data_IF_885792815948
#
_entry.id   IF_885792815948
#
_cell.length_a   1.000
_cell.length_b   1.000
_cell.length_c   1.000
_cell.angle_alpha   90.00
_cell.angle_beta   90.00
_cell.angle_gamma   90.00
#
_symmetry.space_group_name_H-M   'P 1'
#
loop_
_entity.id
_entity.type
_entity.pdbx_description
1 polymer ?
#
# COMPACT_ATOMS: atom_id res chain seq x y z
N UNK A 1 61.26 -33.37 -53.69
CA UNK A 1 59.94 -32.33 -54.15
C UNK A 1 58.83 -32.09 -53.15
N UNK A 2 59.48 -31.41 -52.14
CA UNK A 2 58.90 -30.60 -50.66
C UNK A 2 59.35 -29.30 -50.51
N UNK A 3 58.28 -28.83 -50.87
CA UNK A 3 58.67 -26.84 -50.94
C UNK A 3 58.15 -26.19 -50.70
N UNK A 4 56.97 -26.38 -51.20
CA UNK A 4 55.69 -25.07 -52.02
C UNK A 4 54.52 -25.14 -51.12
N UNK A 5 54.12 -26.61 -50.39
CA UNK A 5 52.61 -26.63 -50.04
C UNK A 5 52.78 -26.15 -47.98
N UNK A 6 54.20 -26.73 -47.54
CA UNK A 6 54.41 -26.72 -46.10
C UNK A 6 54.29 -25.06 -45.81
N UNK A 7 55.20 -24.40 -47.17
CA UNK A 7 54.99 -22.53 -46.77
C UNK A 7 53.53 -22.16 -46.55
N UNK A 8 52.49 -22.10 -47.60
CA UNK A 8 51.49 -22.06 -47.84
C UNK A 8 51.08 -22.22 -46.67
N UNK A 9 50.69 -23.36 -46.12
CA UNK A 9 50.07 -23.64 -44.62
C UNK A 9 50.53 -23.01 -43.42
N UNK A 10 51.68 -22.48 -43.32
CA UNK A 10 52.67 -22.25 -42.08
C UNK A 10 52.09 -20.44 -42.48
N UNK A 11 52.16 -19.87 -43.48
CA UNK A 11 51.71 -18.65 -43.81
C UNK A 11 50.11 -18.38 -43.30
N UNK A 12 49.58 -18.93 -44.10
CA UNK A 12 47.84 -19.60 -44.02
C UNK A 12 47.53 -19.48 -42.34
N UNK A 13 48.19 -20.08 -41.46
CA UNK A 13 48.21 -20.22 -40.31
C UNK A 13 48.46 -18.76 -39.27
N UNK A 14 49.76 -18.28 -39.72
CA UNK A 14 50.32 -16.74 -39.67
C UNK A 14 49.35 -15.87 -39.44
N UNK A 15 48.96 -15.65 -41.31
CA UNK A 15 47.63 -14.99 -41.31
C UNK A 15 46.25 -14.78 -40.48
N UNK A 16 46.07 -16.44 -40.16
CA UNK A 16 44.69 -16.43 -38.71
C UNK A 16 44.80 -16.03 -37.81
N UNK A 17 46.03 -16.02 -37.63
CA UNK A 17 46.10 -15.92 -35.94
C UNK A 17 46.35 -14.20 -36.25
N UNK A 18 47.36 -13.53 -37.02
CA UNK A 18 46.74 -12.00 -36.96
C UNK A 18 45.45 -11.72 -37.30
N UNK A 19 44.36 -12.06 -38.13
CA UNK A 19 43.14 -11.88 -37.99
C UNK A 19 42.36 -11.83 -36.48
N UNK A 20 42.44 -13.37 -36.06
CA UNK A 20 42.05 -13.33 -34.58
C UNK A 20 42.67 -12.28 -33.96
N UNK A 21 43.87 -12.03 -34.21
CA UNK A 21 44.16 -11.30 -32.60
C UNK A 21 43.40 -9.37 -33.47
N UNK A 22 44.04 -9.33 -34.12
CA UNK A 22 42.68 -7.99 -34.43
C UNK A 22 41.42 -8.00 -34.56
N UNK A 23 40.53 -8.95 -34.46
CA UNK A 23 38.99 -8.81 -34.29
C UNK A 23 39.41 -8.92 -32.41
N UNK A 24 40.08 -9.85 -31.52
CA UNK A 24 39.57 -9.67 -29.83
C UNK A 24 40.62 -8.21 -30.02
N UNK A 25 41.66 -7.62 -30.45
CA UNK A 25 41.69 -5.92 -30.20
C UNK A 25 40.11 -5.40 -30.08
N UNK A 26 39.78 -5.62 -31.49
CA UNK A 26 38.68 -4.33 -31.85
C UNK A 26 37.22 -4.82 -31.05
N UNK A 27 37.42 -6.02 -30.90
CA UNK A 27 36.13 -6.55 -30.09
C UNK A 27 36.30 -6.17 -28.10
N UNK A 28 37.25 -6.12 -27.60
CA UNK A 28 37.82 -5.80 -26.56
C UNK A 28 37.57 -4.17 -25.96
N UNK A 29 38.14 -3.57 -27.27
CA UNK A 29 37.77 -1.87 -27.45
C UNK A 29 36.26 -1.42 -27.39
N UNK A 30 35.66 -2.16 -28.19
CA UNK A 30 34.26 -1.70 -28.42
C UNK A 30 33.98 -2.15 -27.15
N UNK A 31 34.28 -3.05 -26.70
CA UNK A 31 33.63 -3.49 -25.20
C UNK A 31 33.29 -2.84 -23.74
N UNK A 32 34.98 -2.19 -23.97
CA UNK A 32 35.36 -0.69 -23.42
C UNK A 32 34.61 0.37 -23.73
N UNK A 33 34.44 0.88 -24.98
CA UNK A 33 33.26 1.99 -25.26
C UNK A 33 31.71 1.40 -25.02
N UNK A 34 31.56 0.49 -25.17
CA UNK A 34 30.38 0.18 -24.56
C UNK A 34 30.22 0.34 -22.74
N UNK A 35 30.56 0.16 -22.24
CA UNK A 35 31.34 -0.15 -20.88
C UNK A 35 31.40 1.81 -20.48
N UNK A 36 32.32 2.15 -20.98
CA UNK A 36 32.14 3.91 -21.14
C UNK A 36 30.93 4.36 -20.98
N UNK A 37 29.89 4.11 -22.39
CA UNK A 37 28.75 4.75 -22.33
C UNK A 37 27.76 4.46 -21.07
N UNK A 38 27.68 2.86 -20.89
CA UNK A 38 26.83 2.57 -19.93
C UNK A 38 26.94 3.04 -18.80
N UNK A 39 28.16 3.39 -18.30
CA UNK A 39 28.88 4.47 -16.92
C UNK A 39 28.59 5.44 -17.01
N UNK A 40 28.72 6.26 -18.50
CA UNK A 40 28.15 8.46 -18.95
C UNK A 40 26.65 8.11 -18.66
N UNK A 41 25.81 6.84 -19.37
CA UNK A 41 24.21 7.12 -19.37
C UNK A 41 23.70 7.14 -17.75
N UNK A 42 24.69 6.44 -17.46
CA UNK A 42 24.15 5.65 -16.21
C UNK A 42 24.41 6.96 -14.59
N UNK A 43 25.39 7.81 -14.93
CA UNK A 43 25.85 8.78 -14.08
C UNK A 43 25.68 9.94 -14.38
N UNK A 44 24.66 10.38 -15.85
CA UNK A 44 23.91 11.24 -16.00
C UNK A 44 22.36 11.35 -15.89
N UNK A 45 21.98 9.57 -16.05
CA UNK A 45 20.79 9.23 -15.42
C UNK A 45 20.26 9.82 -13.72
N UNK A 46 21.27 9.69 -12.90
CA UNK A 46 21.51 9.57 -11.46
C UNK A 46 21.45 11.26 -11.39
N UNK A 47 22.61 11.70 -12.20
CA UNK A 47 23.05 13.70 -12.23
C UNK A 47 21.16 14.11 -12.43
N UNK A 48 20.50 13.84 -13.34
CA UNK A 48 19.21 14.49 -13.65
C UNK A 48 18.51 13.90 -12.86
N UNK A 49 18.08 13.25 -12.38
CA UNK A 49 17.18 12.96 -11.12
C UNK A 49 17.49 13.48 -9.74
N UNK A 50 19.16 13.69 -9.67
CA UNK A 50 19.28 14.41 -8.25
C UNK A 50 19.04 15.79 -8.72
N UNK A 51 18.79 16.36 -10.06
CA UNK A 51 18.41 17.69 -10.39
C UNK A 51 16.76 17.33 -10.26
N UNK A 52 15.97 16.78 -10.47
CA UNK A 52 14.56 16.82 -10.58
C UNK A 52 13.93 17.21 -9.27
N UNK A 53 14.70 16.06 -7.78
CA UNK A 53 14.13 16.57 -6.45
C UNK A 53 14.91 17.67 -6.06
N UNK A 54 15.97 18.25 -6.30
CA UNK A 54 16.49 19.43 -5.95
C UNK A 54 15.95 20.92 -6.58
N UNK A 55 15.63 20.71 -7.35
CA UNK A 55 14.52 21.46 -8.28
C UNK A 55 12.94 21.06 -7.85
N UNK A 56 12.48 19.91 -7.35
CA UNK A 56 11.32 20.16 -6.57
C UNK A 56 11.28 20.86 -5.41
N UNK A 57 12.33 20.95 -4.48
CA UNK A 57 12.60 21.15 -3.21
C UNK A 57 12.72 22.65 -3.35
N UNK A 58 13.33 22.96 -4.33
CA UNK A 58 13.72 24.97 -4.39
C UNK A 58 12.33 25.11 -5.08
N UNK A 59 11.71 24.88 -5.57
CA UNK A 59 9.98 24.87 -5.68
C UNK A 59 8.88 24.97 -4.85
N UNK A 60 9.31 24.39 -3.88
CA UNK A 60 8.64 24.59 -2.93
C UNK A 60 8.98 24.69 -1.47
N UNK A 61 9.91 26.16 -1.24
CA UNK A 61 10.31 26.63 -0.12
C UNK A 61 9.83 26.88 0.72
N UNK A 62 8.28 26.78 1.26
CA UNK A 62 7.22 26.88 1.67
C UNK A 62 7.34 25.51 3.21
N UNK A 63 7.80 24.37 2.52
CA UNK A 63 7.80 23.47 4.04
C UNK A 63 8.65 23.76 5.44
N UNK A 64 8.40 23.78 6.17
CA UNK A 64 8.56 24.02 8.06
C UNK A 64 9.41 22.79 8.24
N UNK A 65 10.58 21.91 7.01
CA UNK A 65 11.13 20.96 7.11
C UNK A 65 12.33 21.35 7.07
N UNK A 66 13.24 20.89 8.48
CA UNK A 66 14.76 20.66 8.30
C UNK A 66 15.31 19.76 7.57
N UNK A 67 16.28 20.73 6.43
CA UNK A 67 17.20 19.74 5.75
C UNK A 67 18.56 19.35 6.36
N UNK A 68 18.85 18.00 6.65
CA UNK A 68 20.00 17.62 7.68
C UNK A 68 20.72 16.63 6.45
N UNK A 69 21.76 16.93 6.88
CA UNK A 69 23.31 16.49 6.59
C UNK A 69 23.25 15.10 6.57
N UNK A 70 24.09 14.31 5.60
CA UNK A 70 24.33 12.93 6.07
C UNK A 70 24.98 12.33 7.15
N UNK A 71 25.93 13.06 7.64
CA UNK A 71 26.73 12.92 8.25
C UNK A 71 26.40 13.45 9.79
N UNK A 72 25.46 14.22 10.19
CA UNK A 72 24.68 14.62 11.15
C UNK A 72 23.44 13.43 11.12
N UNK A 73 22.85 13.27 10.80
CA UNK A 73 22.17 11.68 10.60
C UNK A 73 22.88 10.82 11.19
N UNK A 74 24.19 10.73 10.64
CA UNK A 74 24.87 9.84 11.09
C UNK A 74 25.53 9.56 12.34
N UNK A 75 25.81 10.83 12.99
CA UNK A 75 25.69 10.96 14.14
C UNK A 75 24.72 10.84 15.37
N UNK A 76 23.81 11.56 15.35
CA UNK A 76 22.29 11.29 15.73
C UNK A 76 21.57 9.96 15.91
N UNK A 77 21.99 9.31 15.12
CA UNK A 77 21.89 8.10 14.99
C UNK A 77 22.98 6.34 15.71
N UNK A 78 24.42 7.49 16.01
CA UNK A 78 25.04 6.79 16.63
C UNK A 78 25.82 6.15 15.80
N UNK A 79 25.61 6.09 14.34
CA UNK A 79 26.22 4.91 13.05
C UNK A 79 25.11 3.80 12.81
N UNK A 80 23.96 4.69 12.98
CA UNK A 80 22.72 3.81 12.57
C UNK A 80 22.59 2.17 13.61
N UNK A 81 23.26 2.29 14.76
CA UNK A 81 22.95 1.31 15.57
C UNK A 81 21.88 0.76 16.21
N UNK A 82 20.75 1.56 16.41
CA UNK A 82 19.27 0.93 16.77
C UNK A 82 18.31 0.96 15.81
N UNK A 83 18.22 -0.41 14.86
CA UNK A 83 17.29 -0.83 13.46
C UNK A 83 15.52 -0.77 14.53
N UNK A 84 15.06 -0.05 14.33
CA UNK A 84 13.64 -0.19 14.53
C UNK A 84 12.97 -1.05 13.46
N UNK A 85 13.28 -1.06 12.08
CA UNK A 85 12.32 -2.26 11.46
C UNK A 85 13.25 -2.18 10.00
N UNK A 86 13.25 -2.92 8.99
CA UNK A 86 13.04 -2.70 7.42
C UNK A 86 11.71 -2.93 7.30
N UNK A 87 11.31 -2.20 5.61
CA UNK A 87 10.26 -2.73 4.58
C UNK A 87 10.98 -2.44 3.47
N UNK A 88 10.14 -2.53 2.21
CA UNK A 88 10.22 -3.17 0.98
C UNK A 88 11.02 -1.29 0.88
N UNK A 89 11.07 0.17 1.10
CA UNK A 89 10.94 1.33 0.86
C UNK A 89 12.35 1.52 1.73
N UNK A 90 13.19 0.99 2.95
CA UNK A 90 14.91 0.87 3.46
C UNK A 90 14.66 0.39 4.80
N UNK A 91 15.10 1.24 5.51
CA UNK A 91 15.74 0.68 6.91
C UNK A 91 15.49 1.89 7.87
N UNK A 92 14.60 1.79 9.31
CA UNK A 92 14.41 2.85 10.22
C UNK A 92 15.27 2.43 11.24
N UNK A 93 15.84 3.56 12.06
CA UNK A 93 16.92 3.47 13.11
C UNK A 93 16.30 4.99 14.10
N UNK A 94 16.93 4.12 15.33
CA UNK A 94 16.18 5.29 15.93
C UNK A 94 17.42 6.74 16.64
N UNK A 95 17.21 7.89 16.50
CA UNK A 95 18.07 8.49 16.90
C UNK A 95 17.48 9.55 18.03
N UNK A 96 18.35 10.12 18.23
CA UNK A 96 18.00 11.36 19.38
C UNK A 96 19.26 12.74 18.91
N UNK A 97 18.34 13.83 19.07
CA UNK A 97 18.60 14.91 18.65
C UNK A 97 19.59 15.44 20.18
N UNK A 98 19.97 16.81 19.53
CA UNK A 98 21.05 17.26 20.38
C UNK A 98 20.39 17.99 21.54
N UNK A 99 19.01 18.70 21.30
CA UNK A 99 18.17 18.89 22.64
C UNK A 99 17.57 17.71 22.94
N UNK A 100 17.75 16.59 22.75
CA UNK A 100 17.24 14.81 23.28
C UNK A 100 16.04 14.91 23.35
N UNK A 101 15.52 15.03 22.04
CA UNK A 101 14.32 14.87 20.83
C UNK A 101 14.70 13.23 20.58
N UNK A 102 13.49 12.19 20.52
CA UNK A 102 13.46 10.80 19.99
C UNK A 102 13.32 11.16 18.80
N UNK A 103 13.67 10.51 17.73
CA UNK A 103 13.69 10.39 16.20
C UNK A 103 13.35 9.09 15.25
N UNK A 104 12.83 9.33 14.57
CA UNK A 104 12.94 7.85 13.72
C UNK A 104 13.39 8.29 12.27
N UNK A 105 14.48 7.64 12.14
CA UNK A 105 14.97 7.75 10.47
C UNK A 105 15.05 7.21 9.36
N UNK A 106 14.04 7.23 8.80
CA UNK A 106 14.02 6.38 7.47
C UNK A 106 14.97 6.16 6.47
N UNK A 107 16.01 5.36 6.57
CA UNK A 107 16.96 6.08 5.28
C UNK A 107 16.65 4.42 4.13
N UNK A 108 16.27 5.23 3.04
CA UNK A 108 15.77 4.83 1.77
C UNK A 108 16.45 4.02 1.04
N UNK A 109 16.06 2.83 0.71
CA UNK A 109 17.31 2.03 -0.70
C UNK A 109 17.30 2.66 -1.67
N UNK A 110 18.41 2.91 -2.29
CA UNK A 110 18.62 3.60 -3.86
C UNK A 110 18.35 2.38 -4.55
N UNK A 111 18.19 0.96 -4.77
CA UNK A 111 17.68 -0.24 -5.49
C UNK A 111 16.41 -0.18 -6.13
N UNK A 112 15.60 0.67 -5.33
CA UNK A 112 13.81 0.14 -5.80
C UNK A 112 13.14 1.70 -5.80
N UNK A 113 13.75 2.79 -5.58
CA UNK A 113 12.74 3.87 -5.34
C UNK A 113 13.70 4.65 -6.55
N UNK A 114 12.42 4.92 -7.80
CA UNK A 114 12.75 6.18 -8.78
C UNK A 114 12.61 7.51 -8.02
N UNK A 115 13.12 7.64 -6.60
CA UNK A 115 12.81 8.74 -5.41
C UNK A 115 11.60 9.29 -5.75
N UNK A 116 10.50 8.71 -6.41
CA UNK A 116 8.66 8.96 -6.48
C UNK A 116 8.14 8.80 -4.95
N UNK A 117 8.63 7.83 -4.45
CA UNK A 117 7.91 7.39 -3.14
C UNK A 117 8.55 8.71 -1.84
N UNK A 118 9.65 8.98 -2.13
CA UNK A 118 10.48 10.30 -1.35
C UNK A 118 9.85 11.49 -1.58
N UNK A 119 9.53 11.99 -2.91
CA UNK A 119 9.16 13.17 -3.63
C UNK A 119 7.67 13.38 -2.93
N UNK A 120 6.71 12.00 -3.02
CA UNK A 120 5.56 12.13 -2.84
C UNK A 120 5.51 12.33 -1.19
N UNK A 121 6.24 11.52 -0.69
CA UNK A 121 6.47 11.81 1.08
C UNK A 121 6.45 13.39 1.31
N UNK A 122 7.50 13.80 0.87
CA UNK A 122 8.05 15.19 1.47
C UNK A 122 6.87 16.29 0.70
N UNK A 123 6.27 15.93 -0.55
CA UNK A 123 5.21 16.64 -0.95
C UNK A 123 3.62 16.80 -0.28
N UNK A 124 3.85 15.82 0.14
CA UNK A 124 2.18 15.48 1.00
C UNK A 124 2.19 15.39 2.54
N UNK A 125 3.25 14.70 3.59
CA UNK A 125 3.51 14.51 5.20
C UNK A 125 4.41 16.28 5.48
N UNK A 126 4.69 16.68 4.38
CA UNK A 126 5.84 18.22 4.93
C UNK A 126 4.84 19.32 4.89
N UNK A 127 3.95 19.45 4.72
CA UNK A 127 2.74 20.46 4.60
C UNK A 127 1.60 20.25 5.80
N UNK A 128 1.93 18.57 6.19
CA UNK A 128 0.42 18.92 7.37
C UNK A 128 0.74 18.64 8.45
N UNK A 129 -0.26 19.13 9.31
CA UNK A 129 0.26 18.69 11.06
C UNK A 129 -1.22 18.67 11.22
N UNK A 130 -1.22 17.15 11.65
CA UNK A 130 -2.37 16.65 12.48
C UNK A 130 -2.16 16.18 13.65
N UNK A 131 -2.67 15.99 14.63
CA UNK A 131 -2.52 15.13 16.24
C UNK A 131 -2.71 13.33 15.64
N UNK A 132 -3.20 13.15 14.52
CA UNK A 132 -3.61 11.27 14.15
C UNK A 132 -2.81 11.16 13.24
N UNK A 133 -1.47 12.33 12.86
CA UNK A 133 -0.58 12.02 11.04
C UNK A 133 0.98 12.03 11.70
N UNK A 134 2.03 11.31 11.61
CA UNK A 134 2.77 11.30 12.11
C UNK A 134 3.86 12.17 11.21
N UNK A 135 4.58 13.14 12.36
CA UNK A 135 5.23 14.64 11.88
C UNK A 135 6.38 14.48 10.94
N UNK A 136 6.82 14.82 9.86
CA UNK A 136 7.65 14.82 9.14
C UNK A 136 8.36 15.80 9.70
N UNK A 137 9.65 15.76 10.14
CA UNK A 137 10.44 16.78 10.73
C UNK A 137 11.56 17.22 9.92
N UNK A 138 12.51 16.09 8.87
CA UNK A 138 13.13 17.16 8.18
C UNK A 138 13.58 16.09 6.90
N UNK A 139 14.48 16.51 6.36
CA UNK A 139 14.91 15.17 5.25
C UNK A 139 16.45 15.36 5.27
N UNK A 140 17.73 14.27 4.39
CA UNK A 140 18.59 14.19 4.26
C UNK A 140 17.84 13.80 2.10
N UNK A 141 19.28 14.73 1.62
CA UNK A 141 19.16 14.29 0.25
C UNK A 141 20.67 14.67 -0.19
N UNK A 142 21.13 13.67 -0.05
CA UNK A 142 23.04 14.02 -0.83
C UNK A 142 23.21 13.16 -1.52
N UNK A 143 23.07 13.13 -2.83
CA UNK A 143 23.82 12.37 -4.04
C UNK A 143 22.59 11.25 -3.61
N UNK A 144 23.53 9.69 -4.01
CA UNK A 144 21.90 8.78 -3.47
C UNK A 144 21.96 8.31 -2.32
N UNK A 145 21.99 9.63 -0.90
CA UNK A 145 21.60 8.89 0.32
C UNK A 145 20.64 9.84 0.89
N UNK A 146 19.23 9.30 1.23
CA UNK A 146 18.05 9.79 1.32
C UNK A 146 17.62 9.02 2.62
N UNK A 147 17.14 9.96 3.05
CA UNK A 147 16.76 9.57 4.64
C UNK A 147 15.52 11.18 5.10
N UNK A 148 14.45 10.17 5.66
CA UNK A 148 13.09 10.75 5.84
C UNK A 148 13.59 11.10 7.61
N UNK A 149 13.35 12.17 8.07
CA UNK A 149 13.55 12.15 9.88
C UNK A 149 11.94 12.49 10.43
N UNK A 150 11.31 11.61 11.56
CA UNK A 150 10.31 11.43 12.10
C UNK A 150 10.34 11.89 13.72
N UNK A 151 9.22 12.01 14.12
CA UNK A 151 9.05 11.92 15.29
C UNK A 151 8.99 10.45 15.99
N UNK A 152 10.04 10.39 16.69
CA UNK A 152 9.55 8.65 17.22
C UNK A 152 8.57 7.73 17.94
N UNK A 153 7.84 7.02 17.44
CA UNK A 153 6.81 5.89 18.43
C UNK A 153 7.06 5.16 18.97
N UNK A 154 6.97 5.54 20.30
CA UNK A 154 7.53 4.45 21.52
C UNK A 154 6.61 3.11 21.84
N UNK A 155 5.81 2.89 21.28
CA UNK A 155 4.73 1.87 21.22
C UNK A 155 4.68 1.28 19.77
N UNK A 156 5.67 1.47 18.91
CA UNK A 156 6.12 0.89 17.90
C UNK A 156 4.59 1.09 16.42
N UNK A 157 4.34 -0.17 15.83
CA UNK A 157 2.90 -0.11 14.76
C UNK A 157 2.09 -1.11 15.34
N UNK A 158 1.05 -0.93 14.96
CA UNK A 158 -0.66 -1.64 15.75
C UNK A 158 -0.53 -2.66 15.28
N UNK A 159 0.12 -3.26 14.56
CA UNK A 159 0.13 -4.96 14.22
C UNK A 159 1.06 -5.81 15.03
N UNK A 160 1.82 -4.94 15.26
CA UNK A 160 2.67 -5.82 16.76
C UNK A 160 1.67 -6.16 18.13
N UNK A 161 0.90 -5.27 17.96
CA UNK A 161 -0.27 -5.09 19.49
C UNK A 161 -0.78 -6.28 19.28
N UNK A 162 -1.54 -5.90 17.91
CA UNK A 162 -3.01 -7.17 17.45
C UNK A 162 -2.69 -8.35 17.34
N UNK A 163 -1.63 -8.58 16.60
CA UNK A 163 -1.16 -10.30 16.46
C UNK A 163 -0.34 -10.52 16.84
N UNK A 164 0.24 -9.99 18.09
CA UNK A 164 1.06 -10.81 19.20
C UNK A 164 0.59 -12.71 19.42
N UNK A 165 1.47 -13.31 18.53
CA UNK A 165 1.80 -14.84 19.26
C UNK A 165 3.01 -14.99 20.31
N UNK A 166 2.53 -14.99 21.22
CA UNK A 166 3.76 -15.40 22.26
C UNK A 166 3.42 -14.84 23.65
N UNK A 167 2.56 -14.22 24.53
CA UNK A 167 2.78 -13.82 25.85
C UNK A 167 3.77 -12.73 26.56
N UNK A 168 4.51 -12.00 25.16
CA UNK A 168 5.37 -10.77 25.74
C UNK A 168 4.60 -9.41 26.09
N UNK A 169 3.46 -9.49 25.49
CA UNK A 169 3.00 -8.12 25.53
C UNK A 169 1.19 -8.27 25.86
N UNK A 170 0.93 -7.69 26.88
CA UNK A 170 -0.85 -7.82 27.50
C UNK A 170 -1.50 -7.69 25.40
N UNK A 171 -2.08 -8.20 24.94
CA UNK A 171 -3.23 -7.46 23.89
C UNK A 171 -4.11 -6.50 24.50
N UNK A 172 -4.07 -5.42 23.44
CA UNK A 172 -4.78 -4.09 23.69
C UNK A 172 -6.62 -4.86 24.32
N UNK A 173 -6.80 -3.87 24.93
CA UNK A 173 -8.88 -4.40 25.44
C UNK A 173 -9.06 -3.44 23.87
N UNK A 174 -10.37 -3.91 24.03
CA UNK A 174 -11.44 -3.34 23.04
C UNK A 174 -11.80 -2.05 23.00
N UNK A 175 -11.87 -1.44 24.69
CA UNK A 175 -11.85 -0.23 24.52
C UNK A 175 -10.76 1.10 23.95
N UNK A 176 -9.92 0.45 24.02
CA UNK A 176 -8.06 0.84 23.64
C UNK A 176 -8.26 1.18 22.08
N UNK A 177 -8.74 -0.49 21.53
CA UNK A 177 -8.68 -0.54 20.00
C UNK A 177 -9.66 0.23 19.70
N UNK A 178 -11.04 0.82 19.93
CA UNK A 178 -11.79 1.39 19.18
C UNK A 178 -11.50 2.61 19.39
N UNK A 179 -10.76 3.54 20.82
CA UNK A 179 -10.25 4.87 20.96
C UNK A 179 -9.16 5.06 19.70
N UNK A 180 -8.36 3.83 19.23
CA UNK A 180 -7.41 3.87 18.06
C UNK A 180 -8.00 4.13 17.26
N UNK A 181 -9.07 3.47 16.94
CA UNK A 181 -9.85 3.55 15.62
C UNK A 181 -10.58 4.57 15.46
N UNK A 182 -11.37 5.25 16.29
CA UNK A 182 -11.79 6.69 15.99
C UNK A 182 -10.48 7.79 15.97
N UNK A 183 -9.48 7.57 16.65
CA UNK A 183 -8.44 8.40 16.26
C UNK A 183 -7.89 8.10 14.90
N UNK A 184 -8.07 7.45 14.76
CA UNK A 184 -7.01 6.94 12.90
C UNK A 184 -8.49 7.39 11.91
N UNK A 185 -9.81 7.38 12.22
CA UNK A 185 -10.54 7.78 11.26
C UNK A 185 -10.30 9.55 11.25
N UNK A 186 -10.51 9.96 12.42
CA UNK A 186 -9.91 11.65 12.73
C UNK A 186 -8.82 11.69 11.36
N UNK A 187 -7.54 10.63 11.82
CA UNK A 187 -6.80 11.38 11.16
C UNK A 187 -6.90 11.52 9.88
N UNK A 188 -7.51 10.11 9.02
CA UNK A 188 -8.07 9.83 7.49
C UNK A 188 -8.75 11.35 7.03
N UNK A 189 -9.95 11.39 7.70
CA UNK A 189 -11.17 12.56 7.55
C UNK A 189 -9.96 13.49 7.54
N UNK A 190 -9.25 13.91 8.08
CA UNK A 190 -8.21 15.41 7.74
C UNK A 190 -7.70 15.20 6.89
N UNK A 191 -7.57 13.98 6.44
CA UNK A 191 -6.29 14.02 4.59
C UNK A 191 -7.42 13.85 3.83
N UNK A 192 -8.37 13.79 3.70
CA UNK A 192 -9.51 13.81 3.20
C UNK A 192 -10.47 14.97 2.72
N UNK A 193 -10.90 15.70 3.67
CA UNK A 193 -11.59 17.04 3.47
C UNK A 193 -10.99 18.20 4.35
N UNK A 194 -9.81 17.73 5.27
CA UNK A 194 -9.41 18.96 6.75
C UNK A 194 -7.90 19.98 5.58
N UNK A 195 -7.35 19.27 4.43
CA UNK A 195 -6.17 19.87 3.58
C UNK A 195 -6.87 21.00 2.54
N UNK A 196 -6.20 21.66 1.93
CA UNK A 196 -6.56 22.11 0.60
C UNK A 196 -6.63 21.82 -0.12
N UNK A 197 -5.86 20.50 0.20
CA UNK A 197 -5.74 19.42 -1.07
C UNK A 197 -5.98 18.49 -0.65
N UNK A 198 -7.04 17.17 -1.55
CA UNK A 198 -7.23 16.55 -1.00
C UNK A 198 -6.36 15.10 -0.73
N UNK A 199 -5.79 14.28 0.20
CA UNK A 199 -4.78 13.90 0.10
C UNK A 199 -5.57 12.32 0.56
N UNK A 200 -5.21 11.71 -0.48
CA UNK A 200 -5.46 9.52 -0.83
C UNK A 200 -4.20 8.98 0.12
N UNK A 201 -3.81 8.02 0.99
CA UNK A 201 -3.18 7.59 1.72
C UNK A 201 -2.28 6.30 0.99
N UNK A 202 -3.52 5.59 0.58
CA UNK A 202 -3.50 4.23 -0.69
C UNK A 202 -2.98 2.88 0.48
N UNK A 203 -2.40 3.22 1.72
CA UNK A 203 -1.67 2.00 2.08
C UNK A 203 -2.33 1.90 3.86
N UNK A 204 -3.66 2.27 3.93
CA UNK A 204 -3.94 1.94 5.43
C UNK A 204 -3.78 0.96 5.95
N UNK A 205 -3.31 0.13 6.83
CA UNK A 205 -3.20 -1.01 7.60
C UNK A 205 -2.39 -0.42 8.81
N UNK A 206 -2.78 -1.43 9.36
CA UNK A 206 -2.32 -2.09 10.85
C UNK A 206 -0.72 -1.68 11.13
N UNK A 207 -0.07 -1.90 10.25
CA UNK A 207 1.41 -1.72 10.11
C UNK A 207 1.95 -0.14 10.04
N UNK A 208 1.41 0.48 9.26
CA UNK A 208 1.27 1.76 9.22
C UNK A 208 0.84 2.74 10.16
N UNK A 209 -0.22 2.29 11.14
CA UNK A 209 -0.36 3.33 12.15
C UNK A 209 0.18 2.63 13.37
N UNK A 210 1.22 4.19 13.87
CA UNK A 210 1.95 4.09 14.49
C UNK A 210 1.61 4.52 16.00
N UNK A 211 2.20 4.18 17.04
CA UNK A 211 1.47 4.64 18.54
C UNK A 211 2.87 5.61 19.06
N UNK A 212 2.23 6.69 19.52
CA UNK A 212 3.35 7.57 20.55
C UNK A 212 3.37 6.87 21.54
N UNK A 213 4.24 7.27 22.72
CA UNK A 213 3.86 6.94 24.38
C UNK A 213 2.56 6.93 24.68
N UNK A 214 1.87 7.47 24.80
CA UNK A 214 0.45 7.41 25.33
C UNK A 214 -0.62 6.42 24.32
N UNK A 215 -0.29 6.21 23.22
CA UNK A 215 -0.37 5.34 22.22
C UNK A 215 -1.85 5.81 21.33
N UNK A 216 -1.20 7.07 21.61
CA UNK A 216 -2.03 8.16 20.53
C UNK A 216 -1.46 7.68 19.15
N UNK A 217 -2.67 6.97 18.16
CA UNK A 217 -2.29 6.44 16.80
C UNK A 217 -1.93 7.61 16.17
N UNK A 218 -0.99 7.76 15.31
CA UNK A 218 -0.11 8.35 13.92
C UNK A 218 -0.32 7.95 12.88
N UNK A 219 -1.13 8.15 12.05
CA UNK A 219 -0.76 7.89 10.24
C UNK A 219 0.72 7.62 10.06
N UNK A 220 1.05 6.40 9.68
CA UNK A 220 2.71 7.21 8.70
C UNK A 220 2.55 6.04 7.24
N UNK A 221 3.69 6.18 6.50
CA UNK A 221 4.32 5.91 5.29
C UNK A 221 3.09 6.34 4.60
N UNK A 222 3.69 7.74 4.03
CA UNK A 222 2.82 8.36 2.92
C UNK A 222 3.52 8.36 1.71
N UNK A 223 4.39 7.04 1.37
CA UNK A 223 5.13 6.80 0.30
C UNK A 223 4.40 6.82 -1.27
N UNK A 224 3.02 6.30 -0.77
CA UNK A 224 2.12 5.42 -2.00
C UNK A 224 0.50 7.08 -1.90
N UNK A 225 0.92 8.19 -1.44
CA UNK A 225 0.18 9.32 -0.94
C UNK A 225 0.43 10.09 -1.88
N UNK A 226 -1.38 10.53 -2.23
CA UNK A 226 -1.49 11.32 -3.97
C UNK A 226 -2.42 12.63 -3.36
N UNK A 227 -1.76 13.67 -4.14
CA UNK A 227 -2.71 15.33 -3.89
C UNK A 227 -3.72 15.24 -4.99
N UNK A 228 -4.35 15.66 -4.67
CA UNK A 228 -5.45 15.45 -5.71
C UNK A 228 -7.00 17.07 -5.43
N UNK A 229 -6.85 17.55 -6.28
CA UNK A 229 -7.71 18.50 -5.72
C UNK A 229 -8.99 18.75 -5.00
N UNK A 230 -10.01 18.94 -4.44
CA UNK A 230 -10.91 18.72 -3.78
C UNK A 230 -12.30 18.40 -4.97
N UNK A 231 -12.19 19.07 -5.93
CA UNK A 231 -13.37 19.37 -6.79
C UNK A 231 -13.31 18.09 -7.59
N UNK A 232 -12.01 17.68 -7.95
CA UNK A 232 -12.04 16.29 -8.66
C UNK A 232 -12.01 14.35 -8.06
N UNK A 233 -13.41 14.52 -7.73
CA UNK A 233 -13.88 13.14 -6.91
C UNK A 233 -13.16 11.91 -7.68
N UNK A 234 -12.42 11.84 -8.78
CA UNK A 234 -12.28 10.41 -9.72
C UNK A 234 -10.41 10.35 -9.68
N UNK A 235 -10.13 9.63 -9.45
CA UNK A 235 -8.75 9.93 -9.30
C UNK A 235 -8.51 8.97 -10.90
N UNK A 236 -7.04 9.12 -11.84
CA UNK A 236 -6.95 8.38 -12.66
C UNK A 236 -5.67 7.76 -11.83
N UNK A 237 -5.48 6.41 -11.91
CA UNK A 237 -3.98 5.61 -11.63
C UNK A 237 -3.59 5.02 -12.47
N UNK A 238 -2.02 5.11 -12.96
CA UNK A 238 -1.80 4.52 -13.54
C UNK A 238 -1.30 2.93 -13.44
N UNK A 239 -1.62 2.59 -12.18
CA UNK A 239 -1.33 1.45 -11.88
C UNK A 239 -2.00 0.93 -10.26
N UNK A 240 -2.12 -0.44 -10.07
CA UNK A 240 -2.09 -0.70 -9.10
C UNK A 240 -1.69 -0.21 -7.47
N UNK A 241 -1.35 0.13 -6.45
CA UNK A 241 -0.93 0.38 -5.77
C UNK A 241 -2.02 0.19 -3.91
N UNK A 242 -0.64 -0.29 -3.24
CA UNK A 242 -1.46 -0.62 -1.72
C UNK A 242 -0.69 -2.06 -1.20
N UNK A 243 -1.75 -2.72 0.05
CA UNK A 243 -0.95 -3.72 0.54
C UNK A 243 -1.99 -4.70 0.10
N UNK A 244 -1.48 -5.95 -0.29
CA UNK A 244 -2.49 -6.90 -0.69
C UNK A 244 -3.31 -7.56 0.38
N UNK A 245 -4.83 -7.46 0.44
CA UNK A 245 -5.75 -7.81 1.64
C UNK A 245 -6.38 -6.56 2.04
N UNK A 246 -5.88 -5.01 1.61
CA UNK A 246 -6.45 -3.85 2.07
C UNK A 246 -6.51 -2.88 0.66
N UNK A 247 -6.15 -2.89 -0.62
CA UNK A 247 -6.56 -2.47 -1.22
C UNK A 247 -7.73 -2.58 -1.71
N UNK A 248 -8.64 -1.64 -1.98
CA UNK A 248 -10.14 -1.42 -2.23
C UNK A 248 -10.01 -2.04 -3.89
N UNK A 249 -11.87 -2.73 -4.19
CA UNK A 249 -11.50 -3.73 -5.13
C UNK A 249 -11.57 -3.14 -6.80
N UNK A 250 -12.21 -1.39 -6.46
CA UNK A 250 -12.08 -1.16 -7.80
C UNK A 250 -10.80 0.04 -7.85
N UNK A 251 -9.25 -0.35 -7.48
CA UNK A 251 -8.38 -0.67 -7.84
C UNK A 251 -7.97 -1.86 -8.75
N UNK A 252 -8.53 -2.73 -8.64
CA UNK A 252 -8.52 -3.94 -10.08
C UNK A 252 -9.59 -4.47 -10.88
N UNK A 253 -10.50 -3.83 -10.10
CA UNK A 253 -12.03 -3.70 -10.79
C UNK A 253 -12.67 -2.58 -11.47
N UNK A 254 -12.01 -2.23 -12.96
CA UNK A 254 -12.61 -0.74 -13.23
C UNK A 254 -13.86 -0.83 -13.61
N UNK A 255 -14.56 -2.00 -13.44
CA UNK A 255 -16.36 -2.11 -13.59
C UNK A 255 -17.08 -1.77 -12.67
N UNK A 256 -16.70 -1.76 -11.49
CA UNK A 256 -17.20 -1.53 -10.11
C UNK A 256 -17.26 0.01 -9.74
N UNK A 257 -16.36 1.29 -10.03
CA UNK A 257 -16.63 2.80 -9.48
C UNK A 257 -15.45 2.69 -9.92
N UNK A 258 -15.36 4.62 -10.16
CA UNK A 258 -14.54 5.06 -10.15
C UNK A 258 -13.22 5.13 -9.02
N UNK A 259 -11.84 5.20 -8.97
CA UNK A 259 -11.08 5.42 -7.41
C UNK A 259 -11.24 6.70 -7.12
N UNK A 260 -11.38 7.02 -5.98
CA UNK A 260 -11.46 8.19 -5.00
C UNK A 260 -11.22 7.90 -3.71
N UNK A 261 -11.13 8.77 -2.46
CA UNK A 261 -11.03 9.01 -1.44
C UNK A 261 -11.64 7.17 -0.67
N UNK A 262 -12.71 6.92 -0.98
CA UNK A 262 -13.20 5.64 -0.83
C UNK A 262 -12.66 4.43 -0.49
N UNK A 263 -10.83 4.43 -1.40
CA UNK A 263 -9.99 3.77 -1.92
C UNK A 263 -9.85 3.17 0.06
N UNK A 264 -9.61 4.83 0.65
CA UNK A 264 -8.76 4.71 2.40
C UNK A 264 -10.13 4.65 2.96
N UNK A 265 -11.02 4.44 2.55
CA UNK A 265 -12.32 4.33 3.45
C UNK A 265 -12.33 2.97 3.66
N UNK A 266 -12.35 1.77 2.58
CA UNK A 266 -12.13 0.95 2.44
C UNK A 266 -11.17 -0.17 3.19
N UNK A 267 -9.70 0.40 2.84
CA UNK A 267 -8.96 0.02 3.57
C UNK A 267 -8.94 0.34 5.12
N UNK A 268 -9.58 1.63 6.02
CA UNK A 268 -10.22 1.97 7.05
C UNK A 268 -10.86 0.27 7.59
N UNK A 269 -12.18 0.04 6.91
CA UNK A 269 -13.14 -1.28 7.56
C UNK A 269 -12.08 -2.49 7.36
N UNK A 270 -11.16 -2.92 6.54
CA UNK A 270 -10.24 -3.80 7.02
C UNK A 270 -9.24 -3.78 7.78
N UNK A 271 -8.86 -2.78 8.43
CA UNK A 271 -8.08 -2.02 9.30
C UNK A 271 -9.16 -2.40 10.82
N UNK A 272 -10.16 -2.04 10.65
CA UNK A 272 -10.73 -2.32 11.78
C UNK A 272 -11.68 -3.74 11.99
N UNK A 273 -11.75 -4.37 10.98
CA UNK A 273 -12.13 -6.18 11.26
C UNK A 273 -10.63 -6.57 11.83
N UNK A 274 -9.12 -6.13 11.58
CA UNK A 274 -8.41 -6.47 12.04
C UNK A 274 -7.92 -6.50 13.39
N UNK A 275 -8.26 -5.63 13.92
CA UNK A 275 -8.33 -4.72 15.07
C UNK A 275 -9.32 -5.64 16.47
N UNK A 276 -10.78 -5.50 15.46
CA UNK A 276 -11.45 -6.65 16.51
C UNK A 276 -11.36 -7.90 16.57
N UNK A 277 -11.02 -8.25 15.61
CA UNK A 277 -10.71 -10.05 15.07
C UNK A 277 -9.79 -10.39 15.80
N UNK A 278 -8.81 -9.16 15.96
CA UNK A 278 -6.78 -9.55 16.60
C UNK A 278 -6.19 -10.63 16.04
N UNK A 279 -7.02 -10.78 14.96
CA UNK A 279 -6.33 -11.59 13.49
C UNK A 279 -6.36 -11.15 12.03
N UNK A 280 -5.52 -11.93 11.36
CA UNK A 280 -5.68 -11.48 10.28
C UNK A 280 -6.92 -11.50 9.57
N UNK A 281 -7.76 -10.56 8.38
CA UNK A 281 -8.50 -10.92 7.50
C UNK A 281 -8.82 -11.53 6.43
N UNK A 282 -7.43 -12.14 6.13
CA UNK A 282 -7.75 -13.39 5.40
C UNK A 282 -6.27 -14.66 6.33
N UNK A 283 -7.24 -15.81 6.40
CA UNK A 283 -6.37 -17.26 6.56
C UNK A 283 -6.60 -18.38 5.73
N UNK A 284 -5.36 -18.46 5.15
CA UNK A 284 -5.43 -19.38 3.77
C UNK A 284 -5.08 -20.56 4.53
N UNK A 285 -4.88 -20.92 5.91
CA UNK A 285 -5.35 -21.98 6.38
C UNK A 285 -6.18 -22.27 7.42
N UNK A 286 -6.97 -21.59 6.92
CA UNK A 286 -8.82 -21.98 8.19
C UNK A 286 -9.23 -23.47 7.72
N UNK A 287 -9.67 -23.64 8.70
CA UNK A 287 -10.39 -24.95 8.67
C UNK A 287 -11.50 -25.94 7.76
N UNK A 288 -12.37 -24.55 7.43
CA UNK A 288 -13.94 -24.19 6.82
C UNK A 288 -13.54 -23.29 5.72
N UNK A 289 -14.39 -23.35 4.64
CA UNK A 289 -14.18 -22.24 3.77
C UNK A 289 -14.25 -21.07 4.07
N UNK A 290 -15.67 -21.41 5.04
CA UNK A 290 -16.37 -19.92 6.12
C UNK A 290 -15.35 -18.90 6.13
N UNK A 291 -14.39 -19.64 6.87
CA UNK A 291 -13.81 -19.29 7.70
C UNK A 291 -12.01 -18.07 7.27
N UNK A 292 -11.95 -18.40 6.01
CA UNK A 292 -10.57 -18.01 5.21
C UNK A 292 -11.11 -16.50 5.22
N UNK A 293 -12.44 -15.70 5.01
CA UNK A 293 -12.69 -14.58 4.71
C UNK A 293 -13.12 -13.70 6.21
N UNK A 294 -12.61 -13.73 7.06
CA UNK A 294 -13.22 -12.81 8.44
C UNK A 294 -14.32 -11.89 8.43
N UNK A 295 -14.39 -11.03 7.29
CA UNK A 295 -15.42 -10.31 7.39
C UNK A 295 -16.44 -10.79 7.26
N UNK A 296 -16.65 -11.60 5.64
CA UNK A 296 -18.07 -12.57 5.62
C UNK A 296 -18.02 -13.56 6.67
N UNK A 297 -17.35 -13.90 7.29
CA UNK A 297 -17.44 -15.27 8.47
C UNK A 297 -18.30 -14.50 9.81
N UNK A 298 -18.11 -13.11 10.14
CA UNK A 298 -18.85 -12.16 11.19
C UNK A 298 -20.04 -11.74 11.13
N UNK A 299 -19.82 -11.51 9.39
CA UNK A 299 -21.69 -11.27 9.01
C UNK A 299 -22.88 -12.29 8.98
N UNK A 300 -22.02 -13.66 8.44
CA UNK A 300 -22.94 -14.75 8.74
C UNK A 300 -23.34 -15.01 9.70
N UNK A 301 -22.20 -15.11 11.11
CA UNK A 301 -22.97 -14.93 12.32
C UNK A 301 -24.04 -14.03 13.04
N UNK A 302 -23.60 -12.77 12.91
CA UNK A 302 -24.12 -11.88 13.09
C UNK A 302 -25.88 -12.24 12.87
N UNK A 303 -25.43 -12.15 11.11
CA UNK A 303 -27.23 -12.52 10.83
C UNK A 303 -28.05 -13.31 11.01
N UNK A 304 -27.23 -14.61 12.12
CA UNK A 304 -27.78 -15.58 12.21
C UNK A 304 -28.28 -15.90 14.01
N UNK A 305 -28.10 -14.32 14.42
CA UNK A 305 -28.61 -14.05 15.98
C UNK A 305 -27.32 -14.96 16.75
N UNK A 306 -26.06 -15.34 16.34
CA UNK A 306 -25.39 -15.41 16.84
C UNK A 306 -24.01 -14.94 17.40
N UNK A 307 -23.78 -15.15 19.47
CA UNK A 307 -22.69 -14.50 19.64
C UNK A 307 -21.25 -14.29 19.06
N UNK A 308 -21.02 -13.16 18.65
CA UNK A 308 -19.63 -13.20 18.99
C UNK A 308 -18.81 -13.19 19.96
N UNK A 309 -18.19 -14.76 20.37
CA UNK A 309 -17.51 -14.94 21.79
C UNK A 309 -16.52 -13.83 21.60
N UNK A 310 -16.33 -12.83 22.17
CA UNK A 310 -15.63 -11.79 22.44
C UNK A 310 -15.04 -12.14 23.73
N UNK A 311 -13.88 -13.09 23.85
CA UNK A 311 -13.84 -14.00 25.33
C UNK A 311 -12.95 -12.89 25.80
N UNK A 312 -13.58 -12.36 26.92
CA UNK A 312 -12.77 -11.58 28.50
C UNK A 312 -13.23 -9.99 28.33
N UNK A 313 -14.07 -9.89 27.15
CA UNK A 313 -14.75 -8.61 27.30
C UNK A 313 -16.38 -8.08 28.06
N UNK A 314 -16.12 -7.16 29.01
CA UNK A 314 -17.11 -6.61 29.70
C UNK A 314 -18.38 -6.16 28.28
N UNK A 315 -19.68 -5.54 29.26
CA UNK A 315 -20.42 -5.04 28.29
C UNK A 315 -20.73 -3.84 27.58
N UNK A 316 -19.29 -2.78 27.89
CA UNK A 316 -19.28 -1.51 27.06
C UNK A 316 -18.25 -2.26 25.70
N UNK A 317 -17.51 -3.01 26.77
CA UNK A 317 -15.97 -3.73 25.42
C UNK A 317 -17.02 -4.32 24.18
N UNK A 318 -17.74 -4.73 24.45
CA UNK A 318 -18.82 -5.94 23.75
C UNK A 318 -19.41 -4.35 22.85
N UNK A 319 -19.76 -3.59 22.95
CA UNK A 319 -20.66 -2.21 22.14
C UNK A 319 -19.56 -1.67 21.57
N UNK A 320 -17.98 -1.57 22.11
CA UNK A 320 -17.36 -0.92 21.19
C UNK A 320 -16.78 -2.28 20.33
N UNK A 321 -16.80 -3.04 20.26
CA UNK A 321 -16.66 -3.90 19.17
C UNK A 321 -17.84 -4.39 18.36
N UNK A 322 -19.06 -3.77 18.77
CA UNK A 322 -20.27 -4.05 17.28
C UNK A 322 -20.30 -2.69 16.27
N UNK A 323 -19.96 -1.70 17.23
CA UNK A 323 -19.21 -0.48 17.02
C UNK A 323 -18.34 -0.25 15.47
N UNK A 324 -17.46 -1.09 16.12
CA UNK A 324 -16.01 -1.37 14.97
C UNK A 324 -16.69 -2.06 14.11
N UNK A 325 -17.20 -3.14 14.36
CA UNK A 325 -17.57 -4.27 13.32
C UNK A 325 -18.63 -3.64 12.66
N UNK A 326 -19.88 -3.22 12.52
CA UNK A 326 -20.58 -2.41 11.77
C UNK A 326 -20.10 -1.47 10.95
N UNK A 327 -19.73 -0.69 11.67
CA UNK A 327 -18.87 0.41 10.83
C UNK A 327 -17.86 -0.20 9.75
N UNK A 328 -16.89 -1.23 10.39
CA UNK A 328 -16.25 -2.04 9.29
C UNK A 328 -16.35 -2.49 8.06
N UNK A 329 -17.77 -3.39 8.59
CA UNK A 329 -18.83 -3.78 7.35
C UNK A 329 -19.26 -2.85 6.19
N UNK A 330 -20.10 -2.06 6.81
CA UNK A 330 -20.24 -0.64 6.18
C UNK A 330 -18.84 0.20 5.04
N UNK A 331 -17.68 0.50 5.39
CA UNK A 331 -16.54 0.50 4.85
C UNK A 331 -16.37 -0.30 4.11
N UNK A 332 -15.96 -1.55 4.01
CA UNK A 332 -16.30 -2.62 3.31
C UNK A 332 -16.98 -3.44 1.64
N UNK A 333 -17.88 -1.88 1.73
CA UNK A 333 -18.59 -2.45 0.46
C UNK A 333 -17.99 -2.58 -0.83
N UNK A 334 -18.51 -3.83 -1.44
CA UNK A 334 -17.84 -3.75 -3.02
C UNK A 334 -17.56 -2.68 -3.88
N UNK A 335 -18.37 -1.67 -3.75
CA UNK A 335 -19.19 -0.65 -4.69
C UNK A 335 -19.00 0.37 -3.69
N UNK A 336 -17.84 1.87 -4.28
CA UNK A 336 -17.11 3.23 -3.47
C UNK A 336 -18.25 3.76 -3.58
N UNK A 337 -19.47 3.70 -3.90
CA UNK A 337 -20.67 4.31 -3.93
C UNK A 337 -21.56 4.30 -2.31
N UNK A 338 -21.05 2.98 -2.06
CA UNK A 338 -22.21 2.41 -1.18
C UNK A 338 -21.45 2.18 0.08
N UNK A 339 -20.20 2.67 0.07
CA UNK A 339 -19.21 2.80 1.51
C UNK A 339 -19.34 4.11 1.67
N UNK A 340 -19.81 4.51 3.20
CA UNK A 340 -19.66 5.80 3.54
C UNK A 340 -18.55 6.52 3.51
N UNK A 341 -18.54 8.22 4.16
CA UNK A 341 -17.68 8.89 3.62
C UNK A 341 -16.59 8.95 5.34
N UNK A 342 -15.56 9.58 5.35
CA UNK A 342 -14.89 9.49 7.05
C UNK A 342 -15.74 10.55 8.04
N UNK A 343 -16.38 11.46 7.40
CA UNK A 343 -17.25 12.02 8.15
C UNK A 343 -18.08 11.28 8.80
N UNK A 344 -18.85 10.51 7.42
CA UNK A 344 -20.26 9.52 8.34
C UNK A 344 -19.60 8.64 9.12
N UNK A 345 -18.31 7.70 9.11
CA UNK A 345 -18.10 6.89 9.73
C UNK A 345 -17.59 7.35 11.10
N UNK A 346 -17.08 9.18 11.40
CA UNK A 346 -16.90 9.25 12.35
C UNK A 346 -18.09 9.28 13.16
N UNK A 347 -19.46 9.78 12.56
CA UNK A 347 -20.36 10.15 13.35
C UNK A 347 -21.15 8.55 13.89
N UNK A 348 -21.26 7.73 12.93
CA UNK A 348 -21.27 6.39 13.35
C UNK A 348 -20.61 6.03 14.38
N UNK A 349 -19.15 5.92 14.35
CA UNK A 349 -18.20 5.50 15.91
C UNK A 349 -18.76 6.26 17.00
N UNK A 350 -19.14 7.60 16.71
CA UNK A 350 -19.46 8.51 18.00
C UNK A 350 -21.29 8.25 18.44
N UNK A 351 -21.66 7.45 17.33
CA UNK A 351 -23.40 7.02 18.07
C UNK A 351 -23.61 6.01 18.74
N UNK A 352 -24.64 5.70 19.23
CA UNK A 352 -25.12 4.62 20.01
C UNK A 352 -25.20 3.41 19.35
N UNK A 353 -24.93 2.46 20.10
CA UNK A 353 -25.04 1.12 19.06
C UNK A 353 -26.11 0.95 18.35
N UNK A 354 -27.07 1.15 18.82
CA UNK A 354 -28.45 0.91 19.15
C UNK A 354 -29.64 1.85 17.86
N UNK A 355 -28.28 2.71 17.57
CA UNK A 355 -28.96 3.43 16.65
C UNK A 355 -28.36 2.93 14.87
N UNK A 356 -27.35 2.04 14.97
CA UNK A 356 -26.70 1.44 13.76
C UNK A 356 -27.09 0.76 13.41
N UNK A 357 -27.28 0.40 11.83
CA UNK A 357 -27.96 -0.53 11.23
C UNK A 357 -27.00 -1.43 10.15
N UNK A 358 -26.88 -2.76 10.70
CA UNK A 358 -26.26 -3.46 9.87
C UNK A 358 -26.19 -3.34 8.00
N UNK A 359 -24.84 -3.15 7.19
CA UNK A 359 -25.07 -3.23 6.02
C UNK A 359 -25.64 -4.02 5.24
N UNK A 360 -25.39 -4.32 3.87
CA UNK A 360 -25.24 -5.37 2.83
C UNK A 360 -24.49 -6.31 3.05
N UNK A 361 -24.46 -8.04 2.89
CA UNK A 361 -23.40 -8.74 2.97
C UNK A 361 -21.91 -8.35 2.47
N UNK A 362 -21.12 -8.03 3.01
CA UNK A 362 -19.66 -7.35 1.52
C UNK A 362 -19.45 -8.59 0.67
N UNK A 363 -18.58 -8.40 -0.33
CA UNK A 363 -18.24 -9.65 -1.39
C UNK A 363 -16.66 -9.38 -1.63
N UNK A 364 -15.97 -10.33 -1.98
CA UNK A 364 -14.59 -10.07 -1.94
C UNK A 364 -14.36 -10.22 -3.58
N UNK A 365 -15.37 -10.32 -4.32
CA UNK A 365 -15.32 -10.03 -5.83
C UNK A 365 -16.77 -9.82 -6.03
N UNK A 366 -16.74 -9.33 -7.32
CA UNK A 366 -17.98 -9.31 -8.34
C UNK A 366 -18.49 -10.59 -8.81
N UNK A 367 -19.72 -10.73 -7.67
CA UNK A 367 -20.35 -12.30 -8.43
C UNK A 367 -20.72 -12.02 -9.63
N UNK A 368 -21.17 -13.30 -10.57
CA UNK A 368 -21.69 -13.41 -11.84
C UNK A 368 -23.13 -13.61 -11.50
N UNK A 369 -23.33 -12.26 -11.79
CA UNK A 369 -25.29 -12.63 -11.62
C UNK A 369 -25.39 -13.71 -13.05
N UNK A 370 -25.83 -14.90 -11.72
CA UNK A 370 -26.83 -15.94 -12.47
C UNK A 370 -27.90 -15.52 -12.87
N UNK A 371 -27.83 -15.44 -14.51
CA UNK A 371 -29.52 -15.02 -15.36
C UNK A 371 -30.17 -16.17 -14.40
N UNK A 372 -31.05 -16.06 -13.72
CA UNK A 372 -32.39 -16.85 -13.22
C UNK A 372 -33.07 -16.67 -14.14
N UNK A 373 -32.87 -17.68 -15.36
CA UNK A 373 -33.91 -17.83 -15.97
C UNK A 373 -35.36 -18.08 -15.57
N UNK A 374 -35.96 -16.71 -15.60
CA UNK A 374 -37.58 -17.00 -15.24
C UNK A 374 -38.27 -17.62 -16.43
N UNK A 375 -38.10 -18.81 -16.35
CA UNK A 375 -39.26 -20.03 -16.43
C UNK A 375 -40.01 -19.54 -15.94
N UNK A 376 -41.33 -18.93 -16.24
CA UNK A 376 -42.97 -18.81 -16.44
C UNK A 376 -43.64 -18.37 -17.34
N UNK A 377 -44.62 -19.14 -18.46
CA UNK A 377 -45.66 -18.99 -18.57
C UNK A 377 -46.33 -18.66 -19.96
N UNK A 378 -46.37 -18.73 -21.18
CA UNK A 378 -47.52 -18.52 -21.95
C UNK A 378 -48.25 -19.50 -22.16
N UNK A 379 -49.87 -19.59 -22.42
CA UNK A 379 -50.56 -20.63 -22.24
C UNK A 379 -51.71 -21.12 -23.95
N UNK A 380 -51.23 -22.00 -24.73
CA UNK A 380 -52.48 -22.58 -25.50
C UNK A 380 -51.44 -22.05 -27.45
N UNK A 381 -50.81 -23.47 -27.27
CA UNK A 381 -51.10 -23.75 -28.97
C UNK A 381 -50.55 -24.54 -29.67
N UNK A 382 -50.66 -25.78 -29.22
CA UNK A 382 -50.50 -26.87 -31.00
C UNK A 382 -49.07 -27.20 -31.67
N UNK A 383 -48.92 -28.29 -31.58
CA UNK A 383 -47.70 -28.90 -31.72
C UNK A 383 -47.26 -29.24 -33.63
N UNK A 384 -46.28 -28.82 -34.19
CA UNK A 384 -45.71 -29.28 -35.41
C UNK A 384 -44.11 -29.37 -35.35
N UNK A 385 -44.34 -30.51 -36.52
CA UNK A 385 -43.14 -31.52 -36.39
C UNK A 385 -41.96 -31.11 -36.45
N UNK A 386 -40.79 -31.61 -36.32
CA UNK A 386 -39.49 -31.78 -36.55
C UNK A 386 -39.60 -32.29 -37.93
N UNK A 387 -38.65 -31.38 -38.88
CA UNK A 387 -37.70 -32.53 -39.90
C UNK A 387 -36.68 -31.05 -40.26
N UNK A 388 -35.50 -32.59 -40.05
CA UNK A 388 -34.21 -32.21 -40.18
C UNK A 388 -34.38 -31.68 -42.15
N UNK A 389 -33.31 -30.76 -41.99
CA UNK A 389 -32.57 -30.58 -43.88
C UNK A 389 -31.35 -30.33 -43.20
N UNK A 390 -30.56 -31.30 -43.89
CA UNK A 390 -29.35 -30.85 -44.04
C UNK A 390 -28.39 -30.19 -45.04
N UNK A 391 -28.33 -28.95 -45.11
CA UNK A 391 -27.63 -28.37 -46.20
C UNK A 391 -26.23 -28.83 -46.46
N UNK A 392 -25.97 -29.29 -47.80
CA UNK A 392 -25.17 -29.49 -48.68
C UNK A 392 -24.65 -28.21 -49.80
N UNK A 393 -23.71 -27.91 -49.47
CA UNK A 393 -23.15 -27.34 -50.88
C UNK A 393 -22.56 -27.49 -51.64
N UNK A 394 -22.66 -27.70 -52.70
CA UNK A 394 -21.92 -27.52 -53.70
C UNK A 394 -22.62 -26.98 -55.24
N UNK A 395 -21.48 -25.89 -55.44
CA UNK A 395 -21.41 -24.68 -55.82
C UNK A 395 -22.58 -24.10 -56.86
N UNK A 396 -22.36 -22.92 -57.23
CA UNK A 396 -23.57 -22.24 -58.52
C UNK A 396 -24.90 -21.55 -57.42
#
# INVERSE_FOLDING_TARGET
MFGYNDYFTIAGRVASIIIKCFILERTSLGILFLIALLIYKFRRRHLSFDDTIEKFLQSHNNFILIRYSYSLIKEITKGFKEKLGQGGYGSVYKGKTQSGHLIAVKVLSVSKANGQDFISEVATIGRIHHVNVVRLIGFCVERSKRALIYDFMANGSLDKLIFCKGGKINPLRWERLYEIGLRVARGIEYLHGGCDMQILHFDIKPHNILLDENFIPKISDFGLAKLYPIDNNIVSLTAARGTVGYIAPELFYNNIGGISYKADVYSFGMLLMEMVGKRKNVNAFAEHSSQIYFPSWVYDRISQDEDIELVDANEDEQKFAWKMIIVALWCIQLKPMDRPSMSEVLEMLESEVELLQMPPKPFLYPQEMSTVNHEDINPRGKPISSHTDTITLDGR
#
